data_IF_029337011804
#
_entry.id   IF_029337011804
#
_cell.length_a   1.000
_cell.length_b   1.000
_cell.length_c   1.000
_cell.angle_alpha   90.00
_cell.angle_beta   90.00
_cell.angle_gamma   90.00
#
_symmetry.space_group_name_H-M   'P 1'
#
loop_
_entity.id
_entity.type
_entity.pdbx_description
1 polymer ?
#
# COMPACT_ATOMS: atom_id res chain seq x y z
N UNK A 1 -37.39 27.67 8.48
CA UNK A 1 -35.92 26.49 8.61
C UNK A 1 -34.90 26.90 9.79
N UNK A 2 -34.57 27.31 10.93
CA UNK A 2 -33.90 28.07 11.35
C UNK A 2 -31.92 27.59 10.79
N UNK A 3 -30.82 27.85 10.20
CA UNK A 3 -29.64 27.49 10.23
C UNK A 3 -29.03 27.25 11.31
N UNK A 4 -28.86 26.25 12.00
CA UNK A 4 -28.44 25.28 12.59
C UNK A 4 -26.21 25.74 12.64
N UNK A 5 -25.83 26.27 13.56
CA UNK A 5 -24.61 27.03 13.21
C UNK A 5 -23.34 26.41 12.63
N UNK A 6 -22.60 26.76 11.62
CA UNK A 6 -21.68 26.24 11.28
C UNK A 6 -20.11 25.58 11.89
N UNK A 7 -19.97 24.30 11.96
CA UNK A 7 -18.72 24.34 12.16
C UNK A 7 -17.22 24.13 11.50
N UNK A 8 -16.40 24.83 11.84
CA UNK A 8 -14.91 24.00 11.55
C UNK A 8 -14.62 22.97 11.43
N UNK A 9 -14.54 21.79 10.97
CA UNK A 9 -13.08 20.89 10.57
C UNK A 9 -11.74 21.33 10.52
N UNK A 10 -10.85 21.41 11.28
CA UNK A 10 -9.42 21.10 11.44
C UNK A 10 -8.49 19.86 11.48
N UNK A 11 -7.70 20.22 10.27
CA UNK A 11 -6.76 18.25 10.02
C UNK A 11 -6.02 18.81 10.81
N UNK A 12 -5.46 17.94 11.70
CA UNK A 12 -4.27 17.73 12.09
C UNK A 12 -3.34 16.90 11.37
N UNK A 13 -2.60 18.31 10.43
CA UNK A 13 -2.07 17.39 9.53
C UNK A 13 -0.50 17.19 10.00
N UNK A 14 0.12 17.18 10.77
CA UNK A 14 1.38 16.85 11.52
C UNK A 14 0.71 15.49 12.36
N UNK A 15 0.16 15.33 12.97
CA UNK A 15 -0.53 14.18 13.69
C UNK A 15 -1.28 12.66 12.55
N UNK A 16 -1.85 13.44 11.13
CA UNK A 16 -1.79 12.87 10.49
C UNK A 16 -0.74 12.14 9.73
N UNK A 17 0.28 13.06 9.36
CA UNK A 17 1.85 12.46 8.73
C UNK A 17 2.29 11.52 9.58
N UNK A 18 2.46 12.14 11.16
CA UNK A 18 3.16 11.21 12.13
C UNK A 18 2.41 9.72 12.09
N UNK A 19 0.95 9.44 11.49
CA UNK A 19 0.18 8.63 11.92
C UNK A 19 1.09 7.34 10.87
N UNK A 20 0.64 8.06 9.43
CA UNK A 20 1.09 7.44 8.68
C UNK A 20 2.34 6.93 8.05
N UNK A 21 3.28 7.59 9.45
CA UNK A 21 4.76 6.93 8.99
C UNK A 21 4.92 6.22 10.71
N UNK A 22 3.76 5.97 10.72
CA UNK A 22 4.43 5.38 12.39
C UNK A 22 4.56 3.56 11.73
N UNK A 23 5.40 3.18 12.88
CA UNK A 23 5.89 1.64 12.83
C UNK A 23 4.60 0.63 12.36
N UNK A 24 3.72 0.88 12.80
CA UNK A 24 2.15 0.45 12.92
C UNK A 24 1.54 0.19 11.30
N UNK A 25 1.72 1.44 10.77
CA UNK A 25 1.02 1.28 9.41
C UNK A 25 1.84 0.87 8.79
N UNK A 26 3.25 1.09 8.56
CA UNK A 26 4.50 0.23 8.02
C UNK A 26 4.48 -1.46 8.57
N UNK A 27 4.39 -1.79 9.54
CA UNK A 27 4.23 -3.38 9.53
C UNK A 27 3.15 -3.89 8.81
N UNK A 28 1.96 -3.20 9.27
CA UNK A 28 0.85 -3.56 8.18
C UNK A 28 0.81 -3.59 6.76
N UNK A 29 1.23 -2.83 5.84
CA UNK A 29 1.86 -2.78 5.01
C UNK A 29 3.03 -3.46 4.33
N UNK A 30 3.77 -3.86 5.24
CA UNK A 30 5.04 -4.79 5.06
C UNK A 30 4.12 -6.40 4.95
N UNK A 31 3.34 -6.47 5.83
CA UNK A 31 2.12 -8.13 5.94
C UNK A 31 1.39 -7.67 4.98
N UNK A 32 0.47 -6.91 4.79
CA UNK A 32 -0.06 -6.90 3.04
C UNK A 32 0.40 -7.23 1.97
N UNK A 33 1.93 -6.24 1.95
CA UNK A 33 2.46 -6.66 0.48
C UNK A 33 2.76 -8.07 0.58
N UNK A 34 3.65 -9.00 1.53
CA UNK A 34 3.68 -10.01 1.78
C UNK A 34 2.68 -10.88 1.83
N UNK A 35 1.12 -10.92 1.96
CA UNK A 35 0.14 -11.67 1.63
C UNK A 35 -0.16 -11.56 -0.26
N UNK A 36 0.37 -10.57 -1.05
CA UNK A 36 -0.20 -9.94 -2.01
C UNK A 36 1.11 -11.15 -2.88
N UNK A 37 2.67 -11.06 -2.46
CA UNK A 37 4.10 -11.09 -2.83
C UNK A 37 3.35 -13.05 -2.96
N UNK A 38 3.07 -13.48 -1.83
CA UNK A 38 2.42 -14.97 -1.51
C UNK A 38 1.53 -15.20 -2.47
N UNK A 39 0.40 -15.06 -2.88
CA UNK A 39 -0.63 -15.21 -3.66
C UNK A 39 -0.29 -15.25 -5.04
N UNK A 40 0.63 -13.86 -5.49
CA UNK A 40 0.85 -13.64 -6.97
C UNK A 40 2.31 -15.18 -7.34
N UNK A 41 2.62 -15.43 -6.51
CA UNK A 41 3.84 -16.41 -6.39
C UNK A 41 5.28 -16.35 -6.29
N UNK A 42 6.00 -17.87 -6.99
CA UNK A 42 7.41 -17.34 -7.14
C UNK A 42 8.07 -16.19 -8.24
N UNK A 43 8.83 -16.04 -7.64
CA UNK A 43 9.71 -14.26 -8.02
C UNK A 43 9.17 -13.43 -8.34
N UNK A 44 8.05 -13.18 -7.28
CA UNK A 44 7.62 -12.00 -6.69
C UNK A 44 8.13 -11.40 -5.22
N UNK A 45 8.41 -10.41 -5.48
CA UNK A 45 9.34 -10.07 -3.91
C UNK A 45 8.85 -8.76 -3.46
N UNK A 46 8.72 -8.51 -2.07
CA UNK A 46 8.35 -7.48 -1.46
C UNK A 46 9.57 -6.82 -1.52
N UNK A 47 9.64 -4.90 -1.49
CA UNK A 47 10.88 -3.99 -1.67
C UNK A 47 9.89 -3.09 -0.60
N UNK A 48 10.80 -2.57 -0.07
CA UNK A 48 10.80 -1.37 0.90
C UNK A 48 11.03 -1.32 2.36
N UNK A 49 10.59 -0.42 3.39
CA UNK A 49 9.76 0.54 3.04
C UNK A 49 10.46 1.90 2.40
N UNK A 50 9.57 2.75 1.49
CA UNK A 50 10.14 4.09 1.45
C UNK A 50 8.57 4.93 1.33
N UNK A 51 9.01 6.06 1.27
CA UNK A 51 7.95 7.05 1.41
C UNK A 51 7.31 7.77 0.34
N UNK A 52 5.98 6.98 0.41
CA UNK A 52 5.17 7.32 -1.11
C UNK A 52 4.48 8.74 -0.64
N UNK A 53 3.35 9.14 -2.16
CA UNK A 53 3.12 10.51 -2.06
C UNK A 53 3.61 11.48 -2.03
N UNK A 54 3.26 12.74 -2.50
CA UNK A 54 3.85 13.98 -2.82
C UNK A 54 4.60 14.77 -1.78
N UNK A 55 5.99 14.61 -1.27
CA UNK A 55 6.71 15.23 -0.07
C UNK A 55 7.08 13.63 0.74
N UNK A 56 6.71 12.36 0.00
CA UNK A 56 6.71 11.25 1.12
C UNK A 56 6.09 11.59 2.43
N UNK A 57 5.00 11.37 2.20
CA UNK A 57 3.85 11.53 3.35
C UNK A 57 3.68 10.12 3.93
N UNK A 58 3.48 8.86 3.62
CA UNK A 58 3.43 7.43 3.90
C UNK A 58 4.01 6.62 3.94
N UNK A 59 3.86 5.57 4.52
CA UNK A 59 5.11 4.41 4.72
C UNK A 59 4.30 3.80 3.63
N UNK A 60 5.00 2.86 2.42
CA UNK A 60 4.89 2.01 1.05
C UNK A 60 5.88 1.22 1.03
N UNK A 61 4.88 -0.14 0.40
CA UNK A 61 5.74 -1.57 0.30
C UNK A 61 5.73 -1.11 -1.28
N UNK A 62 6.07 -2.24 -2.01
CA UNK A 62 5.84 -2.85 -3.50
C UNK A 62 6.22 -4.05 -3.78
N UNK A 63 5.34 -5.17 -4.18
CA UNK A 63 5.83 -5.84 -4.99
C UNK A 63 6.33 -6.16 -6.34
N UNK A 64 7.25 -6.74 -6.77
CA UNK A 64 7.75 -6.87 -7.89
C UNK A 64 8.16 -8.07 -8.51
N UNK A 65 8.31 -8.02 -9.61
CA UNK A 65 8.48 -8.99 -10.24
C UNK A 65 10.27 -9.51 -10.44
N UNK A 66 11.02 -10.00 -9.70
CA UNK A 66 12.25 -10.36 -9.55
C UNK A 66 12.85 -11.58 -10.71
N UNK A 67 11.76 -12.26 -11.32
CA UNK A 67 12.87 -13.31 -12.27
C UNK A 67 12.02 -13.07 -13.53
N UNK A 68 12.63 -13.59 -14.81
CA UNK A 68 12.20 -13.56 -15.79
C UNK A 68 10.26 -14.46 -15.80
N UNK A 69 10.52 -15.71 -15.42
CA UNK A 69 9.25 -16.12 -15.08
C UNK A 69 8.24 -15.13 -14.62
N UNK A 70 8.28 -14.34 -13.34
CA UNK A 70 7.42 -13.37 -12.97
C UNK A 70 7.42 -12.52 -13.62
N UNK A 71 7.91 -11.98 -14.52
CA UNK A 71 7.93 -10.95 -15.55
C UNK A 71 6.53 -11.26 -16.47
N UNK A 72 7.01 -12.75 -17.35
CA UNK A 72 6.31 -13.64 -18.06
C UNK A 72 4.68 -13.82 -17.53
N UNK A 73 4.53 -14.50 -16.27
CA UNK A 73 3.47 -14.28 -15.69
C UNK A 73 2.99 -12.91 -15.39
N UNK A 74 2.84 -12.00 -14.69
CA UNK A 74 2.71 -10.83 -14.73
C UNK A 74 2.11 -10.17 -15.89
N UNK A 75 2.52 -10.52 -17.12
CA UNK A 75 2.62 -10.13 -18.66
C UNK A 75 1.35 -10.66 -19.33
N UNK A 76 1.26 -11.48 -19.60
CA UNK A 76 0.07 -12.90 -20.08
C UNK A 76 -0.90 -13.14 -19.27
N UNK A 77 -0.76 -13.48 -17.87
CA UNK A 77 -2.46 -13.76 -16.22
C UNK A 77 -1.66 -12.99 -15.36
N UNK A 78 -1.81 -11.98 -15.81
CA UNK A 78 -1.65 -10.90 -14.74
C UNK A 78 -1.37 -10.81 -13.01
N UNK A 79 -0.51 -11.89 -13.09
CA UNK A 79 -0.45 -12.46 -11.39
C UNK A 79 -1.05 -12.08 -10.45
N UNK A 80 0.12 -10.87 -10.30
CA UNK A 80 0.00 -9.63 -9.06
C UNK A 80 -0.56 -8.64 -9.56
N UNK A 81 -1.28 -8.75 -10.81
CA UNK A 81 -2.89 -7.79 -10.74
C UNK A 81 -3.73 -8.41 -10.28
N UNK A 82 -4.20 -9.60 -10.17
CA UNK A 82 -4.80 -10.81 -9.15
C UNK A 82 -4.74 -11.31 -7.83
N UNK A 83 -3.55 -11.30 -7.76
CA UNK A 83 -3.33 -11.52 -6.69
C UNK A 83 -3.84 -9.89 -5.65
N UNK A 84 -3.47 -8.76 -5.90
CA UNK A 84 -3.69 -7.45 -5.46
C UNK A 84 -5.11 -7.22 -5.03
N UNK A 85 -6.27 -7.68 -6.24
CA UNK A 85 -7.75 -7.98 -5.74
C UNK A 85 -7.90 -8.73 -5.33
N UNK A 86 -7.54 -9.81 -5.21
CA UNK A 86 -7.79 -10.79 -4.18
C UNK A 86 -7.53 -10.56 -2.65
N UNK A 87 -6.34 -10.06 -2.46
CA UNK A 87 -6.00 -9.82 -0.87
C UNK A 87 -6.67 -8.20 -0.73
N UNK A 88 -7.68 -7.88 -1.27
CA UNK A 88 -8.24 -6.31 -0.65
C UNK A 88 -9.60 -6.66 0.40
N UNK A 89 -9.81 -7.85 0.59
CA UNK A 89 -10.44 -8.28 1.63
C UNK A 89 -10.25 -7.97 3.01
#
# INVERSE_FOLDING_TARGET
MQKVGSFRLELDHDGIAQLLQSSEVAAECEAAAGRIAAAAGDGFEVSGPWRAGFGGGRAAYSVRTATQAAREAEATEKALTVAVQSCRS
#
